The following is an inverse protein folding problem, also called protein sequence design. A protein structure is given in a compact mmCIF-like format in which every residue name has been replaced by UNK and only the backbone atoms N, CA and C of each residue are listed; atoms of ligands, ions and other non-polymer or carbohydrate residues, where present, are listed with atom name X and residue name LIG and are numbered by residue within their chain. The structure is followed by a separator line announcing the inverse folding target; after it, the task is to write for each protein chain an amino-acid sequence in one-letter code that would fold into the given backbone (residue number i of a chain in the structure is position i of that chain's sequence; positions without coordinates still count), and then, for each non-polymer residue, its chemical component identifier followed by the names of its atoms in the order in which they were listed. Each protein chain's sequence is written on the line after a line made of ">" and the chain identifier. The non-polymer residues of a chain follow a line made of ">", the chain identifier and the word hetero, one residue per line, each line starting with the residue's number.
data_IF_187839249144
#
_entry.id   IF_187839249144
#
_cell.length_a   1.000
_cell.length_b   1.000
_cell.length_c   1.000
_cell.angle_alpha   90.00
_cell.angle_beta   90.00
_cell.angle_gamma   90.00
#
_symmetry.space_group_name_H-M   'P 1'
#
loop_
_entity.id
_entity.type
_entity.pdbx_description
1 polymer ?
#
# COMPACT_ATOMS: atom_id res chain seq x y z
N UNK A 1 20.21 -22.67 -14.35
CA UNK A 1 20.60 -20.99 -13.46
C UNK A 1 18.76 -20.36 -13.44
N UNK A 2 19.23 -20.49 -11.54
CA UNK A 2 17.71 -19.86 -11.62
C UNK A 2 17.61 -18.26 -11.71
N UNK A 3 16.17 -18.37 -12.05
CA UNK A 3 16.10 -16.79 -12.69
C UNK A 3 15.73 -16.17 -11.17
N UNK A 4 16.06 -14.66 -11.69
CA UNK A 4 16.26 -13.52 -10.24
C UNK A 4 14.52 -13.82 -10.03
N UNK A 5 13.71 -13.61 -10.70
CA UNK A 5 12.45 -14.18 -9.96
C UNK A 5 12.04 -15.20 -9.13
N UNK A 6 12.94 -16.37 -9.24
CA UNK A 6 13.15 -17.80 -9.12
C UNK A 6 12.89 -17.56 -7.21
N UNK A 7 13.51 -16.42 -6.75
CA UNK A 7 14.45 -15.65 -5.38
C UNK A 7 13.67 -14.60 -4.57
N UNK A 8 12.36 -14.42 -5.38
CA UNK A 8 11.82 -13.05 -4.68
C UNK A 8 10.94 -14.10 -3.89
N UNK A 9 10.62 -13.27 -2.76
CA UNK A 9 9.97 -13.71 -1.54
C UNK A 9 8.32 -12.94 -1.51
N UNK A 10 7.01 -12.90 -1.00
CA UNK A 10 6.04 -11.94 -0.68
C UNK A 10 6.32 -10.78 -0.45
N UNK A 11 7.58 -10.80 1.12
CA UNK A 11 7.67 -9.23 1.29
C UNK A 11 8.79 -8.78 0.10
N UNK A 12 9.58 -9.12 -0.66
CA UNK A 12 10.07 -7.89 -1.91
C UNK A 12 9.31 -7.56 -2.51
N UNK A 13 8.46 -8.53 -2.99
CA UNK A 13 7.46 -7.80 -4.16
C UNK A 13 6.13 -6.69 -3.09
N UNK A 14 6.12 -7.20 -1.74
CA UNK A 14 5.13 -5.98 -0.89
C UNK A 14 6.07 -4.54 -0.33
N UNK A 15 7.27 -4.92 -0.48
CA UNK A 15 8.12 -3.47 -0.16
C UNK A 15 8.18 -2.84 -1.27
N UNK A 16 7.53 -3.34 -2.59
CA UNK A 16 7.63 -2.50 -3.62
C UNK A 16 6.42 -1.46 -4.27
N UNK A 17 5.74 -2.02 -3.78
CA UNK A 17 4.05 -1.29 -3.45
C UNK A 17 3.82 -0.05 -2.45
N UNK A 18 3.23 1.12 -3.78
CA UNK A 18 2.64 1.66 -2.80
C UNK A 18 1.10 1.87 -2.93
N UNK A 19 0.22 1.97 -1.88
CA UNK A 19 -0.94 1.62 -1.84
C UNK A 19 -2.13 3.02 -2.44
N UNK A 20 -2.38 2.90 -3.39
CA UNK A 20 -3.06 4.11 -3.76
C UNK A 20 -4.19 4.44 -3.62
N UNK A 21 -4.47 5.55 -2.69
CA UNK A 21 -5.70 5.76 -2.26
C UNK A 21 -6.05 7.23 -2.85
N UNK A 22 -6.04 7.65 -3.41
CA UNK A 22 -5.86 9.09 -4.04
C UNK A 22 -7.43 9.37 -5.48
N UNK A 23 -8.71 8.01 -5.21
CA UNK A 23 -9.28 8.71 -5.89
C UNK A 23 -10.48 9.98 -5.06
N UNK A 24 -11.10 10.63 -6.27
CA UNK A 24 -11.76 11.86 -5.55
C UNK A 24 -12.73 11.67 -4.45
N UNK A 25 -13.27 10.50 -5.15
CA UNK A 25 -14.71 9.93 -4.03
C UNK A 25 -14.35 9.25 -2.92
N UNK A 26 -12.98 8.87 -2.39
CA UNK A 26 -12.78 8.67 -1.06
C UNK A 26 -13.58 9.06 0.04
N UNK A 27 -14.18 8.58 1.06
CA UNK A 27 -14.51 9.61 2.29
C UNK A 27 -13.31 8.42 3.38
N UNK A 28 -13.58 9.13 4.83
CA UNK A 28 -12.44 8.92 5.74
C UNK A 28 -12.45 7.39 6.42
N UNK A 29 -13.87 6.80 6.17
CA UNK A 29 -13.38 5.08 6.20
C UNK A 29 -13.15 4.23 5.14
N UNK A 30 -12.84 5.36 4.04
CA UNK A 30 -12.76 4.41 2.97
C UNK A 30 -10.83 4.68 3.19
N UNK A 31 -10.43 5.42 3.58
CA UNK A 31 -9.17 5.95 3.39
C UNK A 31 -8.62 4.83 4.83
N UNK A 32 -8.89 4.99 6.01
CA UNK A 32 -8.15 3.72 7.15
C UNK A 32 -8.73 2.71 6.79
N UNK A 33 -9.69 1.90 5.77
CA UNK A 33 -9.69 0.38 5.44
C UNK A 33 -8.75 0.18 4.14
N UNK A 34 -8.33 1.15 3.38
CA UNK A 34 -7.13 1.15 2.43
C UNK A 34 -5.67 0.78 3.38
N UNK A 35 -5.47 1.83 4.60
CA UNK A 35 -4.59 1.31 5.28
C UNK A 35 -4.58 0.29 6.09
N UNK A 36 -5.49 0.13 6.40
CA UNK A 36 -6.19 -1.36 7.19
C UNK A 36 -5.61 -2.45 6.25
N UNK A 37 -5.93 -2.48 4.95
CA UNK A 37 -4.90 -3.29 3.84
C UNK A 37 -3.94 -2.93 3.32
N UNK A 38 -2.51 -2.20 3.42
CA UNK A 38 -1.82 -1.73 3.19
C UNK A 38 -1.08 -2.61 4.40
N UNK A 39 -1.61 -2.29 5.59
CA UNK A 39 -0.82 -2.61 6.20
C UNK A 39 -1.11 -4.56 6.78
N UNK A 40 -2.00 -5.28 6.29
CA UNK A 40 -2.17 -6.57 6.03
C UNK A 40 -0.92 -6.80 5.31
N UNK A 41 -1.39 -6.82 4.20
CA UNK A 41 -0.32 -6.62 3.34
C UNK A 41 1.19 -6.65 3.35
N UNK A 42 1.51 -5.84 4.40
CA UNK A 42 2.87 -4.88 4.77
C UNK A 42 3.70 -4.31 2.84
N UNK A 43 3.00 -3.44 2.95
CA UNK A 43 3.22 -2.62 1.70
C UNK A 43 4.20 -1.81 2.18
N UNK A 44 4.60 -1.23 1.30
CA UNK A 44 6.23 -0.08 1.23
C UNK A 44 5.42 1.08 2.11
N UNK A 45 4.26 1.65 1.62
CA UNK A 45 3.70 2.90 1.86
C UNK A 45 1.93 2.93 1.45
N UNK A 46 1.51 4.21 1.64
CA UNK A 46 -0.05 4.29 1.06
C UNK A 46 0.29 5.67 0.62
N UNK A 47 -0.38 5.59 -0.50
CA UNK A 47 0.04 7.17 -1.19
C UNK A 47 -1.48 7.88 -1.31
N UNK A 48 -1.74 9.25 -0.14
CA UNK A 48 -2.52 9.92 0.17
C UNK A 48 -2.82 11.32 -0.37
N UNK A 49 -3.96 11.58 -0.38
CA UNK A 49 -4.31 13.22 -0.61
C UNK A 49 -3.39 14.07 0.87
N UNK A 50 -2.60 15.53 0.45
CA UNK A 50 -1.96 16.09 1.52
C UNK A 50 -2.89 16.19 2.94
N UNK A 51 -4.19 16.38 2.68
CA UNK A 51 -5.03 16.35 3.44
C UNK A 51 -5.35 15.00 5.06
N UNK A 52 -5.30 14.02 4.36
CA UNK A 52 -5.92 12.60 4.76
C UNK A 52 -4.18 11.83 5.50
N UNK A 53 -3.03 13.19 5.35
CA UNK A 53 -1.51 12.34 5.69
C UNK A 53 -1.60 12.25 7.25
N UNK A 54 -2.36 13.06 7.88
CA UNK A 54 -2.25 13.09 9.45
C UNK A 54 -3.41 11.82 9.73
N UNK A 55 -4.33 11.13 9.19
CA UNK A 55 -5.18 10.09 9.11
C UNK A 55 -4.42 8.72 8.80
N UNK A 56 -3.73 9.18 7.54
CA UNK A 56 -3.06 7.95 7.33
C UNK A 56 -2.13 7.03 8.38
#
# INVERSE_FOLDING_TARGET
>A
MTSFFDRLSYTDVAKTIDHSLLKPELDDPSIEAGCKLAARYDVASVCVRPRDVERA
#
